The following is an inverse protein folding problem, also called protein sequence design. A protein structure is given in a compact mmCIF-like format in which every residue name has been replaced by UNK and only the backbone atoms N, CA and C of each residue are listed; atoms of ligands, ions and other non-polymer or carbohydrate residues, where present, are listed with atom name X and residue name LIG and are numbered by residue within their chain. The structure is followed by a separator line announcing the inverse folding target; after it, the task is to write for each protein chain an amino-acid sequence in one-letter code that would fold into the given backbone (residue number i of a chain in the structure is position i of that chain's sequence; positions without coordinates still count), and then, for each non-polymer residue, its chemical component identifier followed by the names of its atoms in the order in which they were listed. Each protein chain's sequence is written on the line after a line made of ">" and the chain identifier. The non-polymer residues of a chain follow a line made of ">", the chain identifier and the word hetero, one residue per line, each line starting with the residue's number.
data_IF_143552853688
#
_entry.id   IF_143552853688
#
_cell.length_a   1.000
_cell.length_b   1.000
_cell.length_c   1.000
_cell.angle_alpha   90.00
_cell.angle_beta   90.00
_cell.angle_gamma   90.00
#
_symmetry.space_group_name_H-M   'P 1'
#
loop_
_entity.id
_entity.type
_entity.pdbx_description
1 polymer ?
#
# COMPACT_ATOMS: atom_id res chain seq x y z
N UNK A 1 13.88 -59.95 -20.96
CA UNK A 1 13.32 -59.11 -22.39
C UNK A 1 12.17 -58.28 -21.45
N UNK A 2 12.57 -57.92 -20.31
CA UNK A 2 12.06 -55.89 -20.45
C UNK A 2 11.51 -55.62 -21.05
N UNK A 3 10.18 -54.71 -20.90
CA UNK A 3 10.14 -53.70 -19.49
C UNK A 3 8.56 -52.99 -19.36
N UNK A 4 8.42 -52.88 -18.57
CA UNK A 4 6.97 -52.15 -18.19
C UNK A 4 7.13 -50.72 -18.03
N UNK A 5 6.42 -50.02 -18.68
CA UNK A 5 6.36 -48.51 -18.04
C UNK A 5 7.33 -47.40 -18.42
N UNK A 6 6.96 -46.42 -19.35
CA UNK A 6 7.07 -45.02 -19.58
C UNK A 6 6.19 -43.92 -20.06
N UNK A 7 6.16 -42.88 -19.39
CA UNK A 7 5.31 -42.16 -20.16
C UNK A 7 6.40 -41.16 -20.70
N UNK A 8 6.19 -40.20 -22.08
CA UNK A 8 6.81 -39.45 -22.66
C UNK A 8 7.44 -38.06 -21.68
N UNK A 9 8.22 -37.55 -21.74
CA UNK A 9 9.15 -36.66 -20.83
C UNK A 9 10.00 -36.04 -21.83
N UNK A 10 10.06 -35.00 -22.34
CA UNK A 10 10.69 -34.00 -22.42
C UNK A 10 10.98 -34.05 -24.08
N UNK A 11 10.11 -32.79 -25.05
CA UNK A 11 10.74 -31.66 -25.33
C UNK A 11 9.46 -30.70 -26.19
N UNK A 12 10.13 -29.79 -26.24
CA UNK A 12 9.62 -28.28 -27.01
C UNK A 12 7.62 -27.97 -26.55
N UNK A 13 7.75 -26.73 -25.66
CA UNK A 13 7.19 -25.65 -26.52
C UNK A 13 7.48 -24.30 -25.08
N UNK A 14 8.43 -23.82 -25.34
CA UNK A 14 8.31 -22.57 -24.65
C UNK A 14 7.66 -21.66 -25.22
N UNK A 15 6.41 -21.49 -25.66
CA UNK A 15 5.18 -20.46 -26.34
C UNK A 15 4.65 -19.83 -24.98
N UNK A 16 4.78 -18.60 -24.73
CA UNK A 16 3.95 -17.62 -24.60
C UNK A 16 2.39 -18.05 -23.82
N UNK A 17 2.65 -17.69 -22.87
CA UNK A 17 0.83 -18.13 -21.74
C UNK A 17 0.11 -16.99 -21.71
N UNK A 18 -0.80 -16.97 -22.25
CA UNK A 18 -2.11 -16.03 -22.45
C UNK A 18 -2.18 -15.70 -20.76
N UNK A 19 -2.92 -14.64 -20.16
CA UNK A 19 -3.20 -14.31 -18.92
C UNK A 19 -4.69 -14.71 -18.58
N UNK A 20 -4.79 -15.62 -18.70
CA UNK A 20 -6.21 -16.13 -18.48
C UNK A 20 -6.62 -16.94 -17.23
N UNK A 21 -7.43 -16.32 -16.08
CA UNK A 21 -7.63 -17.37 -15.82
C UNK A 21 -7.86 -17.13 -13.57
N UNK A 22 -7.47 -15.83 -13.08
CA UNK A 22 -7.87 -15.80 -11.70
C UNK A 22 -9.41 -15.39 -11.50
N UNK A 23 -10.25 -16.20 -11.00
CA UNK A 23 -11.32 -16.41 -10.67
C UNK A 23 -11.82 -15.19 -9.77
N UNK A 24 -12.16 -13.68 -10.71
CA UNK A 24 -12.89 -13.00 -9.52
C UNK A 24 -14.14 -13.33 -9.20
N UNK A 25 -14.93 -14.21 -9.11
CA UNK A 25 -16.15 -14.49 -8.48
C UNK A 25 -15.96 -14.74 -7.09
N UNK A 26 -14.85 -15.15 -6.54
CA UNK A 26 -14.93 -15.39 -4.80
C UNK A 26 -14.92 -14.16 -4.09
N UNK A 27 -14.24 -12.69 -4.75
CA UNK A 27 -14.13 -11.43 -4.30
C UNK A 27 -15.21 -10.70 -4.32
N UNK A 28 -16.56 -11.66 -4.54
CA UNK A 28 -17.54 -10.06 -5.33
C UNK A 28 -18.58 -9.99 -4.04
N UNK A 29 -18.62 -9.82 -2.86
CA UNK A 29 -19.00 -9.25 -1.95
C UNK A 29 -18.75 -8.67 -0.31
N UNK A 30 -17.71 -7.96 -1.33
CA UNK A 30 -17.01 -7.79 0.24
C UNK A 30 -16.25 -5.41 -0.42
N UNK A 31 -16.02 -5.33 -1.43
CA UNK A 31 -16.02 -4.04 -1.73
C UNK A 31 -16.57 -3.18 -2.61
N UNK A 32 -17.15 -2.46 -2.21
CA UNK A 32 -17.64 -1.19 -3.41
C UNK A 32 -16.76 -0.44 -2.42
N UNK A 33 -15.89 0.12 -2.60
CA UNK A 33 -14.84 1.30 -2.45
C UNK A 33 -15.01 1.94 -4.01
N UNK A 34 -15.91 3.24 -3.82
CA UNK A 34 -15.63 4.15 -4.90
C UNK A 34 -14.41 5.07 -5.26
N UNK A 35 -13.51 4.37 -6.29
CA UNK A 35 -12.68 5.25 -6.08
C UNK A 35 -12.97 6.87 -6.25
N UNK A 36 -13.11 7.52 -5.60
CA UNK A 36 -13.00 8.98 -6.21
C UNK A 36 -11.74 9.73 -6.76
N UNK A 37 -12.32 9.84 -7.67
CA UNK A 37 -10.78 10.22 -8.50
C UNK A 37 -9.90 11.44 -7.92
N UNK A 38 -9.10 11.34 -6.94
CA UNK A 38 -8.10 12.35 -6.42
C UNK A 38 -7.44 13.09 -7.33
N UNK A 39 -7.69 14.51 -7.36
CA UNK A 39 -6.88 15.41 -8.43
C UNK A 39 -5.56 15.46 -7.73
N UNK A 40 -4.31 14.93 -8.93
CA UNK A 40 -3.04 14.77 -8.98
C UNK A 40 -2.10 15.90 -9.15
N UNK A 41 -2.36 16.68 -7.53
CA UNK A 41 -1.61 18.39 -7.40
C UNK A 41 0.04 17.68 -7.11
N UNK A 42 0.72 18.20 -7.68
CA UNK A 42 2.16 17.96 -7.01
C UNK A 42 3.14 16.90 -7.00
N UNK A 43 2.31 15.62 -7.40
CA UNK A 43 3.19 14.14 -7.03
C UNK A 43 4.35 13.84 -7.43
N UNK A 44 5.10 15.08 -7.92
CA UNK A 44 6.17 14.98 -9.11
C UNK A 44 7.70 15.02 -8.73
N UNK A 45 8.15 15.34 -6.95
CA UNK A 45 9.34 15.96 -6.40
C UNK A 45 10.28 14.65 -6.39
N UNK A 46 11.00 14.44 -7.38
CA UNK A 46 12.02 13.57 -7.01
C UNK A 46 12.78 13.72 -6.04
N UNK A 47 12.78 12.65 -5.53
CA UNK A 47 13.68 12.24 -3.77
C UNK A 47 15.10 11.64 -4.30
N UNK A 48 15.86 12.51 -3.42
CA UNK A 48 17.13 11.68 -3.86
C UNK A 48 17.90 11.32 -2.77
N UNK A 49 18.52 9.97 -2.37
CA UNK A 49 19.29 8.98 -1.28
C UNK A 49 20.74 9.74 -2.13
N UNK A 50 21.76 8.65 -0.85
CA UNK A 50 23.06 8.64 -1.30
C UNK A 50 23.21 8.11 -2.83
N UNK A 51 22.48 7.23 -2.88
CA UNK A 51 22.72 6.59 -4.20
C UNK A 51 21.48 6.10 -4.97
N UNK A 52 20.59 7.00 -4.81
CA UNK A 52 19.26 6.57 -5.60
C UNK A 52 18.54 8.01 -5.76
N UNK A 53 17.58 8.22 -6.86
CA UNK A 53 16.76 8.90 -7.50
C UNK A 53 15.45 8.36 -7.33
N UNK A 54 14.59 8.85 -6.91
CA UNK A 54 13.08 7.99 -6.57
C UNK A 54 11.80 8.46 -6.55
N UNK A 55 10.90 8.65 -7.05
CA UNK A 55 9.61 8.45 -7.17
C UNK A 55 8.56 7.64 -6.57
N UNK A 56 8.01 6.94 -5.55
CA UNK A 56 7.69 5.82 -5.07
C UNK A 56 6.54 6.32 -4.30
N UNK A 57 5.27 6.11 -4.85
CA UNK A 57 4.48 6.31 -4.02
C UNK A 57 3.10 5.30 -3.95
N UNK A 58 2.74 4.80 -2.60
CA UNK A 58 1.65 3.92 -2.79
C UNK A 58 0.83 4.25 -1.83
N UNK A 59 -0.56 4.14 -2.47
CA UNK A 59 -1.72 4.09 -1.83
C UNK A 59 -1.86 3.00 -0.82
N UNK A 60 -2.41 3.40 0.68
CA UNK A 60 -2.75 2.49 1.54
C UNK A 60 -4.18 2.57 1.70
N UNK A 61 -4.78 1.34 1.75
CA UNK A 61 -5.87 1.69 2.42
C UNK A 61 -6.62 0.76 3.76
N UNK A 62 -6.72 1.43 4.89
CA UNK A 62 -6.97 0.52 6.00
C UNK A 62 -8.31 0.40 6.13
N UNK A 63 -8.78 -0.97 6.67
CA UNK A 63 -10.43 -0.72 7.22
C UNK A 63 -10.49 -1.51 8.42
N UNK A 64 -10.90 -0.89 9.57
CA UNK A 64 -11.57 -1.31 10.81
C UNK A 64 -11.80 -2.77 10.90
N UNK A 65 -11.64 -3.61 12.18
CA UNK A 65 -11.50 -4.44 12.59
C UNK A 65 -13.58 -4.62 12.01
N UNK A 66 -14.03 -5.44 11.40
CA UNK A 66 -15.17 -5.70 11.31
C UNK A 66 -16.16 -4.45 10.73
N UNK A 67 -15.22 -3.62 10.26
CA UNK A 67 -16.09 -2.47 9.22
C UNK A 67 -17.03 -1.75 10.22
N UNK A 68 -16.56 -1.68 11.94
CA UNK A 68 -17.46 -0.41 13.29
C UNK A 68 -17.17 0.96 12.21
N UNK A 69 -18.43 1.64 12.00
CA UNK A 69 -17.99 3.19 12.10
C UNK A 69 -17.66 3.65 13.73
N UNK A 70 -16.21 3.91 13.74
CA UNK A 70 -15.82 4.22 14.95
C UNK A 70 -15.19 5.64 14.55
N UNK A 71 -14.47 6.23 13.53
CA UNK A 71 -13.96 7.26 13.55
C UNK A 71 -14.89 8.77 13.33
N UNK A 72 -15.05 9.40 14.48
CA UNK A 72 -14.59 10.87 14.08
C UNK A 72 -13.65 11.61 13.67
N UNK A 73 -14.27 12.52 13.21
CA UNK A 73 -13.31 14.12 12.75
C UNK A 73 -11.99 14.34 14.00
N UNK A 74 -12.30 14.10 15.26
CA UNK A 74 -11.13 14.37 15.81
C UNK A 74 -10.04 12.76 16.14
N UNK A 75 -10.39 11.90 15.87
CA UNK A 75 -10.67 10.41 15.81
C UNK A 75 -9.32 10.55 14.11
N UNK A 76 -9.66 10.90 13.65
CA UNK A 76 -8.56 11.10 12.26
C UNK A 76 -7.83 12.01 12.17
N UNK A 77 -8.00 13.12 12.38
CA UNK A 77 -6.49 14.38 12.83
C UNK A 77 -5.80 13.48 14.00
N UNK A 78 -6.15 12.87 14.83
CA UNK A 78 -5.49 12.31 15.57
C UNK A 78 -4.65 11.38 15.03
N UNK A 79 -5.15 10.52 14.34
CA UNK A 79 -4.66 9.12 13.33
C UNK A 79 -3.71 9.91 12.19
N UNK A 80 -4.14 11.06 11.59
CA UNK A 80 -2.81 11.44 10.84
C UNK A 80 -1.84 11.82 11.77
N UNK A 81 -1.76 12.30 12.50
CA UNK A 81 -0.68 12.96 13.01
C UNK A 81 0.37 11.83 13.61
N UNK A 82 -0.51 10.69 14.51
CA UNK A 82 0.40 9.44 14.16
C UNK A 82 1.23 8.87 13.05
N UNK A 83 0.15 8.73 12.39
CA UNK A 83 0.74 8.11 10.79
C UNK A 83 1.63 8.76 9.99
N UNK A 84 1.48 10.18 10.50
CA UNK A 84 2.90 10.97 9.71
C UNK A 84 4.29 11.30 10.93
N UNK A 85 3.89 10.70 12.00
CA UNK A 85 5.13 10.39 12.85
C UNK A 85 5.82 9.26 12.48
N UNK A 86 4.65 8.15 12.26
CA UNK A 86 5.24 6.69 12.05
C UNK A 86 6.43 6.67 10.89
N UNK A 87 5.47 7.62 9.44
CA UNK A 87 6.26 7.87 7.63
C UNK A 87 7.26 8.53 8.55
N UNK A 88 7.28 9.59 8.96
CA UNK A 88 8.95 10.30 9.48
C UNK A 88 9.81 9.23 10.02
N UNK A 89 9.37 8.72 11.06
CA UNK A 89 10.64 7.61 11.39
C UNK A 89 10.75 6.20 10.56
N UNK A 90 10.28 6.25 9.28
CA UNK A 90 10.62 4.85 8.05
C UNK A 90 11.50 5.81 6.99
N UNK A 91 11.76 7.29 7.32
CA UNK A 91 12.04 8.07 6.35
C UNK A 91 11.47 8.69 5.25
N UNK A 92 10.04 7.92 5.16
CA UNK A 92 8.95 8.55 4.56
C UNK A 92 8.22 9.71 4.72
N UNK A 93 7.23 10.05 3.48
CA UNK A 93 6.09 11.30 3.29
C UNK A 93 4.92 10.53 3.78
N UNK A 94 3.98 11.31 4.12
CA UNK A 94 2.65 10.92 4.32
C UNK A 94 2.04 12.44 3.47
N UNK A 95 1.98 12.33 2.12
CA UNK A 95 1.79 13.13 0.83
C UNK A 95 0.57 13.74 1.25
N UNK A 96 -0.79 12.67 1.42
CA UNK A 96 -1.95 12.67 1.39
C UNK A 96 -2.45 11.66 2.47
N UNK A 97 -3.79 12.17 3.42
CA UNK A 97 -4.26 11.61 4.34
C UNK A 97 -5.82 11.68 4.12
N UNK A 98 -6.62 10.89 3.80
CA UNK A 98 -8.03 11.66 4.24
C UNK A 98 -8.73 9.47 4.92
N UNK A 99 -10.14 10.03 5.73
CA UNK A 99 -10.70 8.95 6.55
C UNK A 99 -12.32 8.96 6.10
N UNK A 100 -13.29 7.72 6.50
CA UNK A 100 -14.27 7.76 6.42
C UNK A 100 -14.18 7.45 7.94
N UNK A 101 -16.01 6.84 8.55
CA UNK A 101 -16.11 6.44 9.91
C UNK A 101 -15.22 5.07 9.60
N UNK A 102 -15.07 4.21 8.79
CA UNK A 102 -14.25 3.08 9.20
C UNK A 102 -13.22 2.44 8.15
N UNK A 103 -12.85 3.36 7.13
CA UNK A 103 -11.68 3.42 6.98
C UNK A 103 -10.94 4.79 6.39
N UNK A 104 -9.47 4.05 6.46
CA UNK A 104 -8.45 5.54 6.37
C UNK A 104 -7.94 5.27 4.71
N UNK A 105 -7.43 6.39 4.16
CA UNK A 105 -6.89 6.12 2.23
C UNK A 105 -5.48 7.04 3.28
N UNK A 106 -4.23 6.42 2.59
CA UNK A 106 -3.12 7.42 2.95
C UNK A 106 -2.04 7.12 1.63
N UNK A 107 -1.66 8.57 0.99
CA UNK A 107 -0.86 8.34 -0.01
C UNK A 107 0.17 8.81 0.84
N UNK A 108 1.81 7.76 0.74
CA UNK A 108 2.65 7.67 1.07
C UNK A 108 3.86 7.31 -0.03
N UNK A 109 4.47 8.48 -0.07
CA UNK A 109 6.08 8.71 -0.78
C UNK A 109 7.12 7.87 -0.35
N UNK A 110 7.60 6.51 -0.05
CA UNK A 110 8.62 6.31 0.30
C UNK A 110 9.68 5.90 -0.53
N UNK A 111 11.32 5.46 0.32
CA UNK A 111 12.37 5.11 0.19
C UNK A 111 12.22 3.54 -0.60
N UNK A 112 12.96 2.74 -1.68
CA UNK A 112 13.34 1.61 -2.19
C UNK A 112 13.86 0.80 -0.89
N UNK A 113 14.23 0.89 0.10
CA UNK A 113 15.10 0.25 0.70
C UNK A 113 13.64 -0.29 1.97
N UNK A 114 12.50 0.53 1.96
CA UNK A 114 11.80 0.01 2.90
C UNK A 114 10.64 -0.41 2.16
N UNK A 115 10.61 -1.87 2.77
CA UNK A 115 9.09 -2.61 2.54
C UNK A 115 7.86 -2.44 2.74
N UNK A 116 7.06 -2.24 2.07
CA UNK A 116 6.04 -1.58 2.11
C UNK A 116 4.98 -2.59 3.20
N UNK A 117 5.52 -3.69 3.66
CA UNK A 117 4.88 -4.54 4.63
C UNK A 117 5.29 -4.28 6.21
N UNK A 118 6.99 -3.74 5.88
CA UNK A 118 6.82 -3.31 7.49
C UNK A 118 6.45 -1.80 7.92
N UNK A 119 6.27 -1.15 6.89
CA UNK A 119 5.55 0.21 7.01
C UNK A 119 3.87 0.11 7.14
N UNK A 120 3.47 -0.99 6.55
CA UNK A 120 1.97 -1.47 6.89
C UNK A 120 1.95 -1.87 8.10
N UNK A 121 2.44 -2.53 8.79
CA UNK A 121 2.73 -3.14 10.29
C UNK A 121 3.07 -2.12 11.32
N UNK A 122 3.50 -1.04 10.72
CA UNK A 122 3.85 -0.14 12.03
C UNK A 122 2.64 0.75 11.81
N UNK A 123 2.50 1.33 10.90
CA UNK A 123 1.09 2.38 10.88
C UNK A 123 -0.09 1.85 11.47
N UNK A 124 -0.68 0.68 11.05
CA UNK A 124 -1.67 -0.18 12.03
C UNK A 124 -1.24 -0.34 13.51
N UNK A 125 -0.23 -0.87 13.66
CA UNK A 125 0.61 -0.96 14.97
C UNK A 125 0.39 0.03 16.28
N UNK A 126 0.82 1.09 15.65
CA UNK A 126 1.34 2.04 16.67
C UNK A 126 -0.08 3.56 16.51
N UNK A 127 -1.16 3.63 14.93
CA UNK A 127 -2.40 3.95 15.23
C UNK A 127 -3.50 3.12 16.04
N UNK A 128 -3.12 1.88 16.38
CA UNK A 128 -4.52 1.08 17.17
C UNK A 128 -3.53 1.37 18.68
N UNK A 129 -2.41 1.24 18.74
CA UNK A 129 -2.36 1.42 20.45
C UNK A 129 -2.68 2.96 20.81
N UNK A 130 -2.18 3.51 20.36
CA UNK A 130 -1.90 5.06 20.57
C UNK A 130 -3.70 5.83 20.78
N UNK A 131 -4.44 5.91 19.33
CA UNK A 131 -5.61 5.82 19.49
C UNK A 131 -6.47 5.29 20.55
N UNK A 132 -5.81 4.07 21.15
CA UNK A 132 -6.62 3.33 22.56
C UNK A 132 -6.23 3.88 23.68
N UNK A 133 -4.99 4.22 23.97
CA UNK A 133 -4.54 5.17 24.99
C UNK A 133 -4.96 6.16 25.32
N UNK A 134 -5.45 7.23 24.14
CA UNK A 134 -5.57 8.52 24.03
C UNK A 134 -7.68 8.79 23.74
N UNK A 135 -8.53 8.04 23.60
CA UNK A 135 -9.70 7.85 22.98
C UNK A 135 -10.13 6.67 24.20
N UNK A 136 -10.47 6.51 25.12
CA UNK A 136 -11.15 5.69 25.85
C UNK A 136 -13.06 5.20 25.39
N UNK A 137 -13.36 5.80 24.49
CA UNK A 137 -14.84 5.78 24.00
C UNK A 137 -14.68 4.94 22.91
N UNK A 138 -13.54 4.77 22.46
CA UNK A 138 -13.06 3.58 21.34
C UNK A 138 -12.76 1.98 21.47
N UNK A 139 -12.27 2.14 22.88
CA UNK A 139 -12.31 1.06 23.69
C UNK A 139 -13.33 0.08 23.67
N UNK A 140 -14.70 0.54 23.81
CA UNK A 140 -16.02 -0.01 23.69
C UNK A 140 -16.10 -1.63 22.77
N UNK A 141 -15.46 -0.87 21.23
CA UNK A 141 -15.48 -1.24 19.84
C UNK A 141 -14.37 -2.33 19.89
N UNK A 142 -13.49 -2.54 20.61
CA UNK A 142 -12.44 -2.66 20.56
C UNK A 142 -12.45 -4.64 21.67
N UNK A 143 -13.57 -4.25 22.47
CA UNK A 143 -13.89 -5.52 23.43
C UNK A 143 -13.94 -6.84 23.09
N UNK A 144 -14.06 -7.34 22.06
CA UNK A 144 -13.93 -8.42 21.21
C UNK A 144 -12.52 -8.85 20.68
N UNK A 145 -11.61 -8.19 19.57
CA UNK A 145 -10.71 -8.21 19.13
C UNK A 145 -9.48 -7.89 19.55
N UNK A 146 -9.77 -6.56 20.43
CA UNK A 146 -8.19 -5.84 20.92
C UNK A 146 -7.01 -5.19 19.59
N UNK A 147 -7.95 -5.38 18.54
CA UNK A 147 -7.44 -4.95 17.26
C UNK A 147 -8.53 -3.69 16.52
N UNK A 148 -7.86 -2.39 16.43
CA UNK A 148 -8.36 -1.59 15.20
C UNK A 148 -8.99 -1.91 13.77
N UNK A 149 -7.72 -2.60 13.76
CA UNK A 149 -7.54 -2.84 12.25
C UNK A 149 -8.12 -4.24 12.12
N UNK A 150 -8.63 -4.31 10.70
CA UNK A 150 -8.86 -5.60 10.23
C UNK A 150 -7.42 -5.81 9.82
N UNK A 151 -6.94 -7.17 9.42
CA UNK A 151 -5.83 -8.03 8.83
C UNK A 151 -4.97 -7.41 7.88
N UNK A 152 -6.01 -7.59 7.18
CA UNK A 152 -5.78 -7.21 5.52
C UNK A 152 -5.60 -5.58 5.27
N UNK A 153 -4.78 -5.14 3.81
CA UNK A 153 -5.20 -3.72 3.45
C UNK A 153 -5.00 -3.91 2.16
N UNK A 154 -5.19 -3.02 1.63
CA UNK A 154 -4.88 -2.35 0.06
C UNK A 154 -3.61 -1.83 -0.02
N UNK A 155 -2.99 -2.33 -0.98
CA UNK A 155 -1.75 -1.44 -1.63
C UNK A 155 -1.59 -1.01 -3.04
N UNK A 156 -1.79 -0.11 -3.48
CA UNK A 156 -1.74 0.26 -4.83
C UNK A 156 -0.33 1.44 -5.35
N UNK A 157 0.42 1.09 -6.27
CA UNK A 157 1.16 1.70 -6.30
C UNK A 157 0.54 3.02 -7.35
N UNK A 158 1.00 4.75 -7.26
CA UNK A 158 0.53 5.67 -7.97
C UNK A 158 1.55 6.36 -8.36
N UNK A 159 1.15 6.46 -9.50
CA UNK A 159 2.50 7.57 -10.42
C UNK A 159 3.84 6.90 -10.65
N UNK A 160 3.93 6.99 -11.85
CA UNK A 160 5.79 6.55 -12.16
C UNK A 160 6.25 8.17 -12.21
N UNK A 161 7.55 7.70 -12.21
CA UNK A 161 8.36 9.24 -13.10
C UNK A 161 7.55 10.04 -14.37
N UNK A 162 6.85 11.27 -14.68
CA UNK A 162 6.66 11.11 -16.18
C UNK A 162 7.55 10.59 -16.87
N UNK A 163 6.79 10.07 -18.33
CA UNK A 163 7.73 9.71 -19.22
C UNK A 163 8.77 10.98 -19.48
N UNK A 164 8.44 12.04 -19.54
CA UNK A 164 9.12 13.55 -19.78
C UNK A 164 10.36 13.52 -18.93
N UNK A 165 10.15 13.06 -17.69
CA UNK A 165 11.05 13.07 -16.62
C UNK A 165 12.34 11.98 -16.81
N UNK A 166 11.63 11.12 -17.17
CA UNK A 166 12.15 9.69 -17.29
C UNK A 166 13.65 9.86 -18.77
N UNK A 167 12.44 10.38 -19.55
CA UNK A 167 12.99 10.43 -20.76
C UNK A 167 14.87 11.34 -20.71
N UNK A 168 14.35 12.95 -19.80
CA UNK A 168 15.02 13.79 -19.89
C UNK A 168 16.43 13.32 -18.76
N UNK A 169 16.06 12.07 -17.67
CA UNK A 169 17.20 11.30 -16.84
C UNK A 169 18.33 10.51 -17.65
N UNK A 170 17.24 9.94 -18.32
CA UNK A 170 18.11 9.04 -19.95
C UNK A 170 18.98 9.85 -20.51
N UNK A 171 18.62 10.85 -21.21
CA UNK A 171 19.45 11.79 -22.19
C UNK A 171 20.60 12.40 -21.36
N UNK A 172 20.83 12.83 -20.10
CA UNK A 172 21.59 13.07 -19.03
C UNK A 172 22.62 12.26 -18.81
N UNK A 173 22.43 11.07 -19.16
CA UNK A 173 23.39 9.53 -18.89
C UNK A 173 24.24 10.23 -20.23
N UNK A 174 25.49 10.15 -19.78
CA UNK A 174 26.80 9.81 -20.76
C UNK A 174 26.68 8.50 -21.34
N UNK A 175 26.92 8.24 -22.87
CA UNK A 175 26.92 6.88 -23.23
C UNK A 175 28.69 6.76 -23.10
N UNK A 176 28.83 5.48 -22.51
CA UNK A 176 30.51 5.62 -23.21
C UNK A 176 30.87 5.11 -24.71
N UNK A 177 31.91 6.60 -24.98
CA UNK A 177 32.16 5.67 -26.11
C UNK A 177 33.19 4.82 -26.16
#
# INVERSE_FOLDING_TARGET
>A
MNTTRAHPNALANALCWPVSGYNLKEYRSCMTITIHTWVMGDMHKIRTGRHCAFVMHVHLVFVTKFRHRVFTDAHLRRMEEIMRSVCTDFECELAEFNGENNHVHLLVNFPPKVAVTKLVNSLKGVSSRRLRQEFPDLVRHYWRANKLWSGCYFAGTVGGAPLSVLRQYIEQQNRPV
#
